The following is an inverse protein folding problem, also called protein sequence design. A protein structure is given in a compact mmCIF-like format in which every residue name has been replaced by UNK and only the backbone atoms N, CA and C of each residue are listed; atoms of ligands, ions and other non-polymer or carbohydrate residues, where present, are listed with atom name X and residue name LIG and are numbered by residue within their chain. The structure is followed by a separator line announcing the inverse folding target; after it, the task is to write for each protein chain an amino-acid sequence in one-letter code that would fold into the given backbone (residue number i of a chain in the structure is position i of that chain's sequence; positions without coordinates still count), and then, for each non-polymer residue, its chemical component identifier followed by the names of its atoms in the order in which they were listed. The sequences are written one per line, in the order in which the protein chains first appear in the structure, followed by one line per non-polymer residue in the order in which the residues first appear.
data_IF_283049656109
#
_entry.id   IF_283049656109
#
_cell.length_a   1.000
_cell.length_b   1.000
_cell.length_c   1.000
_cell.angle_alpha   90.00
_cell.angle_beta   90.00
_cell.angle_gamma   90.00
#
_symmetry.space_group_name_H-M   'P 1'
#
loop_
_entity.id
_entity.type
_entity.pdbx_description
1 polymer ?
#
# COMPACT_ATOMS: atom_id res chain seq x y z
N UNK A 1 2.35 -31.22 15.21
CA UNK A 1 0.76 -31.94 13.86
C UNK A 1 1.17 -30.65 13.31
N UNK A 2 1.33 -30.63 11.94
CA UNK A 2 0.98 -30.46 10.87
C UNK A 2 -0.60 -29.95 10.76
N UNK A 3 -1.08 -28.82 10.60
CA UNK A 3 -2.48 -28.49 10.79
C UNK A 3 -2.89 -28.91 8.99
N UNK A 4 -3.95 -29.80 8.90
CA UNK A 4 -4.49 -29.65 7.60
C UNK A 4 -4.68 -29.18 7.11
N UNK A 5 -4.23 -28.99 6.29
CA UNK A 5 -4.98 -27.46 5.23
C UNK A 5 -6.38 -27.99 4.46
N UNK A 6 -7.50 -26.78 4.58
CA UNK A 6 -9.05 -27.69 4.77
C UNK A 6 -8.64 -27.41 2.98
N UNK A 7 -10.25 -27.93 2.24
CA UNK A 7 -10.28 -27.47 0.79
C UNK A 7 -11.16 -26.68 0.74
N UNK A 8 -11.23 -25.91 1.74
CA UNK A 8 -12.51 -24.39 1.87
C UNK A 8 -12.06 -23.65 2.93
N UNK A 9 -12.26 -22.55 2.16
CA UNK A 9 -11.53 -20.88 3.11
C UNK A 9 -12.92 -20.16 3.28
N UNK A 10 -12.54 -19.32 4.06
CA UNK A 10 -13.36 -18.11 4.69
C UNK A 10 -12.75 -17.16 3.46
N UNK A 11 -13.10 -16.14 3.41
CA UNK A 11 -12.64 -15.35 2.01
C UNK A 11 -13.47 -13.91 2.07
N UNK A 12 -13.13 -12.79 1.87
CA UNK A 12 -14.09 -11.33 1.81
C UNK A 12 -13.91 -11.09 -0.11
N UNK A 13 -15.00 -11.36 -1.17
CA UNK A 13 -15.32 -11.66 -2.29
C UNK A 13 -15.35 -9.85 -2.84
N UNK A 14 -14.57 -9.36 -3.63
CA UNK A 14 -15.34 -8.39 -4.85
C UNK A 14 -15.41 -9.18 -5.80
N UNK A 15 -16.80 -8.18 -6.05
CA UNK A 15 -17.87 -9.26 -7.05
C UNK A 15 -17.82 -8.44 -8.28
N UNK A 16 -17.31 -6.91 -8.37
CA UNK A 16 -17.37 -6.02 -9.44
C UNK A 16 -17.00 -4.56 -8.71
N UNK A 17 -16.75 -3.56 -10.12
CA UNK A 17 -16.75 -2.35 -9.22
C UNK A 17 -17.65 -1.63 -8.73
N UNK A 18 -17.71 -0.98 -7.68
CA UNK A 18 -18.31 -0.25 -6.95
C UNK A 18 -18.50 0.00 -5.15
N UNK A 19 -19.28 -0.04 -4.71
CA UNK A 19 -19.47 0.29 -2.95
C UNK A 19 -19.55 -0.75 -2.52
N UNK A 20 -19.87 -0.96 -1.46
CA UNK A 20 -19.90 -1.95 -0.38
C UNK A 20 -20.83 -3.12 -0.76
N UNK A 21 -21.44 -2.79 -1.52
CA UNK A 21 -22.59 -4.09 -2.36
C UNK A 21 -21.83 -5.32 -2.97
N UNK A 22 -20.80 -4.00 -3.75
CA UNK A 22 -19.76 -5.64 -4.16
C UNK A 22 -19.12 -6.20 -3.95
N UNK A 23 -18.76 -6.24 -2.13
CA UNK A 23 -18.15 -6.92 -1.15
C UNK A 23 -18.89 -8.66 -0.56
N UNK A 24 -18.64 -9.99 -1.07
CA UNK A 24 -19.44 -10.95 -0.95
C UNK A 24 -18.79 -11.61 0.25
N UNK A 25 -18.77 -11.83 1.64
CA UNK A 25 -18.61 -12.39 2.05
C UNK A 25 -18.61 -14.66 1.84
N UNK A 26 -17.77 -15.12 1.84
CA UNK A 26 -18.03 -16.71 1.28
C UNK A 26 -17.67 -17.38 2.62
N UNK A 27 -18.33 -18.21 2.92
CA UNK A 27 -17.66 -19.32 3.92
C UNK A 27 -16.86 -20.18 3.48
N UNK A 28 -17.27 -20.89 2.20
CA UNK A 28 -16.44 -22.07 1.41
C UNK A 28 -15.82 -21.59 0.30
N UNK A 29 -14.81 -20.86 -0.17
CA UNK A 29 -14.18 -20.36 -0.83
C UNK A 29 -13.17 -21.64 -1.00
N UNK A 30 -12.79 -22.05 -2.46
CA UNK A 30 -11.40 -23.31 -2.22
C UNK A 30 -10.39 -22.24 -1.47
N UNK A 31 -9.95 -23.25 -0.88
CA UNK A 31 -8.34 -22.82 -0.68
C UNK A 31 -7.33 -23.16 -2.31
N UNK A 32 -6.72 -22.49 -2.12
CA UNK A 32 -5.92 -22.36 -3.65
C UNK A 32 -4.79 -22.97 -2.88
N UNK A 33 -4.12 -23.90 -4.01
CA UNK A 33 -2.87 -24.50 -3.98
C UNK A 33 -1.73 -23.82 -4.78
N UNK A 34 -0.71 -23.92 -3.60
CA UNK A 34 0.69 -23.18 -4.73
C UNK A 34 1.02 -23.85 -5.63
N UNK A 35 1.53 -23.05 -6.80
CA UNK A 35 1.99 -23.40 -7.67
C UNK A 35 3.57 -23.47 -7.91
N UNK A 36 4.16 -24.11 -8.67
CA UNK A 36 5.42 -23.84 -8.94
C UNK A 36 6.41 -22.41 -8.65
N UNK A 37 6.93 -22.71 -7.92
CA UNK A 37 7.65 -21.43 -7.59
C UNK A 37 6.97 -20.75 -6.63
N UNK A 38 6.00 -20.94 -5.90
CA UNK A 38 5.07 -20.14 -5.03
C UNK A 38 4.64 -20.97 -3.76
N UNK A 39 4.45 -19.87 -2.76
CA UNK A 39 3.95 -20.48 -1.25
C UNK A 39 2.37 -20.21 -1.35
N UNK A 40 1.62 -21.33 -0.29
CA UNK A 40 0.69 -20.87 0.52
C UNK A 40 1.21 -20.71 2.03
N UNK A 41 0.66 -19.21 2.19
CA UNK A 41 0.55 -18.52 3.40
C UNK A 41 -0.99 -19.25 4.19
N UNK A 42 -0.94 -19.42 5.03
CA UNK A 42 -1.88 -18.93 6.14
C UNK A 42 -1.81 -17.73 6.43
N UNK A 43 -2.96 -17.06 6.63
CA UNK A 43 -3.04 -15.50 6.50
C UNK A 43 -3.39 -15.51 8.49
N UNK A 44 -2.25 -14.96 8.77
CA UNK A 44 -2.60 -14.21 10.40
C UNK A 44 -3.02 -12.77 10.40
N UNK A 45 -2.53 -11.79 9.68
CA UNK A 45 -3.66 -10.70 9.55
C UNK A 45 -3.34 -10.71 8.04
N UNK A 46 -3.79 -9.32 7.63
CA UNK A 46 -4.19 -8.79 6.29
C UNK A 46 -4.25 -6.76 6.68
N UNK A 47 -3.41 -6.25 6.33
CA UNK A 47 -3.66 -4.59 6.56
C UNK A 47 -4.21 -3.96 4.94
N UNK A 48 -5.31 -2.89 5.87
CA UNK A 48 -6.39 -2.22 4.60
C UNK A 48 -5.48 -1.41 4.27
N UNK A 49 -5.90 -0.74 3.20
CA UNK A 49 -5.41 0.07 2.27
C UNK A 49 -6.31 1.11 1.37
N UNK A 50 -5.82 2.20 1.47
CA UNK A 50 -6.57 3.02 0.19
C UNK A 50 -6.41 2.21 -1.02
N UNK A 51 -5.83 1.61 -1.33
CA UNK A 51 -5.44 1.11 -2.59
C UNK A 51 -7.12 0.44 -2.80
N UNK A 52 -7.19 -0.76 -1.72
CA UNK A 52 -8.62 -1.40 -1.78
C UNK A 52 -9.40 -1.35 -2.54
N UNK A 53 -9.96 -0.16 -1.37
CA UNK A 53 -10.69 1.16 -1.63
C UNK A 53 -10.88 1.76 -3.11
N UNK A 54 -9.74 2.15 -3.30
CA UNK A 54 -9.49 2.71 -4.81
C UNK A 54 -9.28 2.04 -5.90
N UNK A 55 -9.42 0.43 -5.97
CA UNK A 55 -9.41 -0.59 -6.79
C UNK A 55 -10.52 -1.26 -7.02
N UNK A 56 -11.57 -1.10 -5.78
CA UNK A 56 -13.10 -1.63 -6.01
C UNK A 56 -13.75 -0.60 -6.29
N UNK A 57 -13.29 0.85 -6.49
CA UNK A 57 -14.25 2.14 -6.47
C UNK A 57 -13.77 2.26 -7.74
N UNK A 58 -12.81 1.87 -8.63
CA UNK A 58 -12.42 2.15 -10.27
C UNK A 58 -11.39 3.17 -9.87
N UNK A 59 -11.09 4.13 -8.71
CA UNK A 59 -10.19 5.32 -9.27
C UNK A 59 -9.18 5.48 -9.73
N UNK A 60 -8.71 4.15 -10.33
CA UNK A 60 -7.50 3.88 -10.86
C UNK A 60 -7.85 4.50 -12.04
N UNK A 61 -9.01 4.64 -12.66
CA UNK A 61 -9.27 4.64 -14.05
C UNK A 61 -8.91 6.43 -14.49
N UNK A 62 -8.29 6.43 -15.82
CA UNK A 62 -7.87 7.27 -16.61
C UNK A 62 -8.71 8.30 -16.05
N UNK A 63 -9.90 8.32 -16.13
CA UNK A 63 -10.96 9.04 -16.58
C UNK A 63 -11.34 10.12 -15.11
N UNK A 64 -10.35 9.46 -14.07
CA UNK A 64 -10.26 10.13 -12.97
C UNK A 64 -9.08 11.23 -12.37
N UNK A 65 -9.93 12.62 -12.35
CA UNK A 65 -8.93 13.38 -11.76
C UNK A 65 -8.96 13.95 -10.19
N UNK A 66 -9.73 13.31 -9.43
CA UNK A 66 -9.72 13.94 -8.25
C UNK A 66 -8.95 13.21 -6.96
N UNK A 67 -8.81 14.17 -5.92
CA UNK A 67 -8.58 13.36 -4.79
C UNK A 67 -8.46 11.65 -4.23
N UNK A 68 -7.46 11.20 -3.40
CA UNK A 68 -7.96 9.81 -3.46
C UNK A 68 -9.51 9.74 -2.10
N UNK A 69 -10.09 10.76 -1.49
CA UNK A 69 -11.00 10.43 -0.82
C UNK A 69 -12.48 10.69 -1.44
N UNK A 70 -12.23 10.57 -3.01
CA UNK A 70 -13.65 10.86 -3.90
C UNK A 70 -13.92 9.46 -3.76
N UNK A 71 -15.68 9.59 -3.93
CA UNK A 71 -16.59 8.48 -3.65
C UNK A 71 -16.11 7.55 -4.79
N UNK A 72 -17.25 6.23 -4.68
CA UNK A 72 -17.02 5.27 -5.76
C UNK A 72 -17.49 5.66 -7.02
N UNK A 73 -16.95 5.55 -8.33
CA UNK A 73 -17.45 5.88 -9.87
C UNK A 73 -18.21 4.97 -10.32
N UNK A 74 -19.19 5.57 -11.28
CA UNK A 74 -20.17 4.91 -11.20
C UNK A 74 -20.04 4.12 -13.20
N UNK A 75 -18.90 4.88 -13.63
CA UNK A 75 -18.68 4.30 -15.07
C UNK A 75 -17.06 3.86 -15.20
N UNK A 76 -16.62 2.62 -14.61
CA UNK A 76 -15.74 2.17 -15.00
C UNK A 76 -15.85 1.33 -16.03
N UNK A 77 -15.03 1.74 -16.92
CA UNK A 77 -14.83 1.25 -18.83
C UNK A 77 -14.12 -0.66 -18.20
N UNK A 78 -14.52 -1.69 -18.69
CA UNK A 78 -14.65 -3.38 -18.44
C UNK A 78 -12.12 -3.49 -18.80
N UNK A 79 -11.99 -2.00 -19.88
CA UNK A 79 -10.97 -2.51 -20.30
C UNK A 79 -9.79 -1.08 -19.71
N UNK A 80 -10.25 -0.32 -18.90
CA UNK A 80 -9.86 0.68 -17.86
C UNK A 80 -8.86 -0.50 -16.84
N UNK A 81 -7.22 -0.01 -17.03
CA UNK A 81 -5.97 -0.74 -16.67
C UNK A 81 -6.43 -0.49 -14.85
N UNK A 82 -6.06 -1.51 -14.26
CA UNK A 82 -5.41 -1.19 -12.71
C UNK A 82 -4.69 -0.41 -12.04
N UNK A 83 -4.01 -0.49 -11.26
CA UNK A 83 -3.35 0.34 -10.66
C UNK A 83 -1.50 -0.64 -10.90
N UNK A 84 -1.58 -1.93 -12.06
CA UNK A 84 -0.44 -2.66 -12.36
C UNK A 84 -0.76 -2.45 -13.93
N UNK A 85 -1.57 -1.98 -14.34
CA UNK A 85 -1.68 -2.01 -16.26
C UNK A 85 -3.07 -2.80 -16.80
N UNK A 86 -2.84 -3.93 -15.85
CA UNK A 86 -4.20 -4.32 -16.70
C UNK A 86 -5.40 -4.60 -15.98
N UNK A 87 -6.69 -4.76 -16.75
CA UNK A 87 -7.89 -4.72 -15.88
C UNK A 87 -8.12 -5.58 -14.65
N UNK A 88 -8.74 -5.20 -13.66
CA UNK A 88 -9.33 -6.18 -12.98
C UNK A 88 -10.39 -6.85 -13.23
N UNK A 89 -9.79 -8.29 -12.74
CA UNK A 89 -11.08 -9.73 -12.90
C UNK A 89 -11.62 -9.73 -11.77
N UNK A 90 -12.84 -9.89 -11.85
CA UNK A 90 -13.63 -10.21 -10.90
C UNK A 90 -14.50 -11.88 -11.24
N UNK A 91 -14.76 -12.34 -9.80
CA UNK A 91 -14.50 -11.76 -8.25
C UNK A 91 -13.31 -11.67 -8.03
N UNK A 92 -13.31 -11.37 -6.85
CA UNK A 92 -11.37 -10.62 -6.51
C UNK A 92 -11.13 -10.58 -4.93
N UNK A 93 -10.22 -11.60 -4.56
CA UNK A 93 -10.18 -11.24 -3.29
C UNK A 93 -9.09 -10.44 -3.50
N UNK A 94 -9.43 -9.16 -2.61
CA UNK A 94 -8.51 -8.27 -2.52
C UNK A 94 -7.56 -8.35 -0.94
N UNK A 95 -6.90 -7.20 -0.55
CA UNK A 95 -5.72 -7.46 0.67
C UNK A 95 -4.08 -7.54 0.24
N UNK A 96 -3.44 -6.26 0.09
CA UNK A 96 -2.21 -6.70 -0.40
C UNK A 96 -1.02 -6.87 0.60
N UNK A 97 -1.58 -6.57 2.04
CA UNK A 97 -0.51 -6.34 2.98
C UNK A 97 -0.52 -7.61 3.44
N UNK A 98 -0.52 -8.63 3.83
CA UNK A 98 -0.32 -10.30 4.30
C UNK A 98 0.79 -9.99 4.80
N UNK A 99 0.30 -10.38 6.30
CA UNK A 99 1.13 -11.29 7.44
C UNK A 99 0.82 -12.46 7.72
N UNK A 100 1.73 -13.55 7.35
CA UNK A 100 1.18 -15.01 8.38
C UNK A 100 2.15 -15.92 8.14
N UNK A 101 1.73 -17.42 7.93
CA UNK A 101 2.91 -18.51 8.06
C UNK A 101 3.02 -19.64 6.72
N UNK A 102 3.87 -19.52 6.35
CA UNK A 102 4.06 -20.70 5.32
C UNK A 102 3.76 -21.89 5.47
N UNK A 103 2.65 -22.19 5.07
CA UNK A 103 1.83 -24.19 5.42
C UNK A 103 2.27 -24.81 4.07
N UNK A 104 2.49 -24.56 3.20
CA UNK A 104 3.05 -25.16 1.47
C UNK A 104 3.88 -24.22 0.82
N UNK A 105 4.43 -24.98 -0.12
CA UNK A 105 5.32 -24.82 -1.07
C UNK A 105 5.07 -25.75 -2.05
N UNK A 106 5.00 -25.00 -3.27
CA UNK A 106 5.23 -25.33 -4.76
C UNK A 106 6.39 -26.03 -4.94
N UNK A 107 6.60 -26.81 -6.39
CA UNK A 107 7.89 -27.16 -7.20
C UNK A 107 8.75 -26.26 -7.00
N UNK A 108 10.02 -26.65 -6.78
CA UNK A 108 10.78 -25.72 -7.05
C UNK A 108 11.49 -24.55 -5.68
N UNK A 109 10.50 -24.34 -4.63
CA UNK A 109 10.75 -24.06 -2.96
C UNK A 109 10.93 -25.02 -2.24
N UNK A 110 12.27 -24.79 -1.61
CA UNK A 110 12.98 -25.24 -0.52
C UNK A 110 11.58 -25.39 0.33
N UNK A 111 11.41 -26.90 0.61
CA UNK A 111 10.48 -27.43 2.35
C UNK A 111 10.69 -26.92 3.37
N UNK A 112 11.92 -26.34 3.70
CA UNK A 112 12.44 -25.88 4.75
C UNK A 112 12.12 -24.55 5.03
N UNK A 113 11.43 -23.70 3.95
CA UNK A 113 10.50 -22.51 4.17
C UNK A 113 9.39 -22.62 4.90
N UNK A 114 8.66 -24.26 5.50
CA UNK A 114 7.32 -24.27 5.55
C UNK A 114 7.44 -24.10 7.56
N UNK A 115 6.57 -23.31 8.01
CA UNK A 115 6.92 -22.86 9.23
C UNK A 115 7.46 -21.41 9.65
N UNK A 116 8.01 -20.80 8.38
CA UNK A 116 8.46 -19.59 8.31
C UNK A 116 7.59 -18.52 8.37
N UNK A 117 7.42 -17.63 9.49
CA UNK A 117 6.71 -16.20 9.54
C UNK A 117 6.97 -15.49 8.41
N UNK A 118 6.40 -14.58 7.63
CA UNK A 118 6.69 -13.44 6.62
C UNK A 118 5.84 -12.48 6.74
N UNK A 119 6.09 -11.65 5.95
CA UNK A 119 5.34 -10.25 4.91
C UNK A 119 5.59 -10.57 3.68
N UNK A 120 4.68 -9.71 3.09
CA UNK A 120 4.50 -9.91 1.51
C UNK A 120 5.05 -8.81 0.62
N UNK A 121 5.83 -8.77 -0.13
CA UNK A 121 6.33 -7.72 -0.87
C UNK A 121 4.99 -7.81 -2.45
N UNK A 122 4.27 -6.77 -2.40
CA UNK A 122 3.09 -6.71 -2.99
C UNK A 122 3.39 -6.54 -4.45
N UNK A 123 4.04 -6.60 -4.82
CA UNK A 123 4.81 -6.09 -6.60
C UNK A 123 4.74 -7.62 -7.17
N UNK A 124 4.36 -7.56 -8.25
CA UNK A 124 4.51 -9.29 -8.88
C UNK A 124 5.08 -8.68 -9.84
N UNK A 125 6.49 -9.09 -10.59
CA UNK A 125 7.53 -8.66 -11.01
C UNK A 125 7.70 -9.44 -11.73
N UNK A 126 7.54 -9.39 -13.43
CA UNK A 126 8.36 -10.34 -14.27
C UNK A 126 9.66 -10.44 -14.17
N UNK A 127 10.72 -11.81 -13.76
CA UNK A 127 12.05 -11.75 -13.25
C UNK A 127 12.64 -11.84 -14.43
N UNK A 128 12.15 -12.30 -15.42
CA UNK A 128 13.05 -12.03 -16.95
C UNK A 128 12.78 -10.57 -17.05
N UNK A 129 12.08 -9.21 -16.74
CA UNK A 129 11.87 -8.32 -16.84
C UNK A 129 10.97 -7.30 -16.31
N UNK A 130 12.18 -7.19 -14.97
CA UNK A 130 11.07 -6.34 -13.73
C UNK A 130 10.47 -5.11 -14.02
N UNK A 131 10.49 -4.25 -15.33
CA UNK A 131 9.86 -3.09 -15.90
C UNK A 131 9.33 -2.93 -16.65
N UNK A 132 8.66 -4.35 -17.19
CA UNK A 132 7.52 -4.56 -18.32
C UNK A 132 6.17 -4.10 -17.36
N UNK A 133 5.74 -3.65 -17.66
CA UNK A 133 4.11 -2.85 -16.33
C UNK A 133 2.97 -3.55 -17.48
N UNK A 134 3.35 -4.31 -18.47
CA UNK A 134 1.84 -5.11 -18.79
C UNK A 134 2.16 -6.55 -18.23
N UNK A 135 3.28 -6.83 -17.63
CA UNK A 135 3.83 -8.16 -16.61
C UNK A 135 3.61 -7.80 -15.14
N UNK A 136 3.58 -6.87 -14.60
CA UNK A 136 3.61 -5.87 -13.52
C UNK A 136 1.61 -6.53 -13.08
N UNK A 137 2.25 -7.23 -11.84
CA UNK A 137 0.79 -7.57 -11.25
C UNK A 137 0.81 -6.43 -9.54
N UNK A 138 0.20 -6.46 -8.93
CA UNK A 138 -0.24 -6.01 -7.50
C UNK A 138 -1.16 -6.87 -6.81
N UNK A 139 -1.04 -7.51 -5.70
CA UNK A 139 -1.66 -8.39 -4.86
C UNK A 139 -3.03 -7.73 -4.33
N UNK A 140 -4.23 -8.33 -4.40
CA UNK A 140 -5.22 -7.49 -4.22
C UNK A 140 -5.87 -6.98 -5.14
N UNK A 141 -5.60 -7.36 -6.52
CA UNK A 141 -5.59 -6.30 -7.78
C UNK A 141 -5.43 -7.18 -9.08
N UNK A 142 -4.26 -7.28 -9.77
CA UNK A 142 -4.52 -8.50 -10.77
C UNK A 142 -4.33 -9.56 -10.26
N UNK A 143 -4.15 -10.20 -8.54
CA UNK A 143 -3.87 -11.30 -8.17
C UNK A 143 -4.77 -11.07 -7.03
N UNK A 144 -5.67 -12.94 -6.60
CA UNK A 144 -5.92 -12.78 -5.36
C UNK A 144 -5.02 -12.39 -3.95
N UNK A 145 -5.74 -11.60 -3.20
CA UNK A 145 -4.84 -11.04 -2.24
C UNK A 145 -5.41 -11.97 -0.44
N UNK A 146 -5.05 -11.00 0.51
CA UNK A 146 -4.93 -11.21 1.27
C UNK A 146 -6.59 -11.63 2.98
N UNK A 147 -7.40 -10.78 2.33
CA UNK A 147 -8.57 -11.45 2.54
C UNK A 147 -9.29 -12.24 2.82
N UNK A 148 -8.58 -13.41 2.74
CA UNK A 148 -8.98 -14.77 3.16
C UNK A 148 -8.28 -15.41 4.64
N UNK A 149 -8.30 -16.52 5.01
CA UNK A 149 -7.96 -17.25 4.98
C UNK A 149 -6.61 -18.09 4.96
N UNK A 150 -6.28 -17.93 3.28
CA UNK A 150 -4.91 -18.88 3.07
C UNK A 150 -4.83 -18.00 1.25
N UNK A 151 -3.61 -17.55 1.38
CA UNK A 151 -3.30 -16.80 0.31
C UNK A 151 -1.95 -17.76 -0.79
N UNK A 152 -1.91 -17.45 -1.98
CA UNK A 152 -0.86 -18.13 -2.74
C UNK A 152 -0.02 -16.99 -3.02
N UNK A 153 1.53 -16.85 -3.43
CA UNK A 153 2.41 -16.01 -3.49
C UNK A 153 3.76 -16.42 -4.17
N UNK A 154 4.33 -15.77 -5.06
CA UNK A 154 5.50 -16.05 -5.47
C UNK A 154 6.34 -16.12 -4.17
N UNK A 155 7.53 -17.43 -4.05
CA UNK A 155 8.44 -17.74 -3.06
C UNK A 155 9.19 -16.57 -2.61
N UNK A 156 9.48 -15.92 -3.70
CA UNK A 156 10.70 -14.05 -3.71
C UNK A 156 9.61 -13.49 -3.48
N UNK A 157 8.29 -13.11 -2.90
CA UNK A 157 7.62 -12.21 -2.76
C UNK A 157 7.24 -12.70 -0.97
N UNK A 158 7.42 -13.80 -0.92
CA UNK A 158 7.41 -13.54 0.94
C UNK A 158 8.43 -13.61 1.80
N UNK A 159 8.80 -12.71 2.33
CA UNK A 159 9.64 -12.29 2.82
C UNK A 159 9.90 -12.64 4.10
N UNK A 160 10.72 -13.55 4.81
CA UNK A 160 10.71 -13.88 6.16
C UNK A 160 10.92 -12.80 7.37
N UNK A 161 10.48 -12.93 8.45
CA UNK A 161 10.64 -12.07 9.31
C UNK A 161 10.57 -12.11 11.03
N UNK A 162 11.72 -12.14 11.28
CA UNK A 162 12.08 -12.45 13.32
C UNK A 162 11.92 -10.82 13.50
N UNK A 163 10.67 -10.81 14.54
CA UNK A 163 9.96 -9.24 14.80
C UNK A 163 9.18 -10.00 15.95
N UNK A 164 8.90 -9.88 16.81
CA UNK A 164 8.21 -8.92 18.31
C UNK A 164 6.98 -8.69 17.96
N UNK A 165 6.87 -8.03 16.91
CA UNK A 165 5.87 -7.16 16.58
C UNK A 165 4.51 -8.34 16.28
N UNK A 166 3.08 -8.19 16.43
CA UNK A 166 2.03 -8.86 16.44
C UNK A 166 2.16 -9.19 14.70
N UNK A 167 1.30 -9.98 13.85
CA UNK A 167 0.79 -10.44 12.48
C UNK A 167 0.26 -8.91 12.29
N UNK A 168 -0.73 -8.28 13.00
CA UNK A 168 -1.68 -7.20 12.57
C UNK A 168 -0.60 -6.19 12.63
N UNK A 169 0.36 -5.57 13.28
CA UNK A 169 1.37 -4.68 13.31
C UNK A 169 2.20 -4.93 11.73
N UNK A 170 2.79 -6.24 11.71
CA UNK A 170 3.40 -6.55 10.73
C UNK A 170 3.04 -5.86 9.09
N UNK A 171 1.41 -6.66 9.20
CA UNK A 171 0.29 -6.21 8.13
C UNK A 171 0.42 -4.83 8.00
N UNK A 172 0.86 -4.13 8.62
CA UNK A 172 0.73 -2.45 8.17
C UNK A 172 1.79 -2.26 7.30
N UNK A 173 2.98 -3.13 7.18
CA UNK A 173 4.12 -2.40 6.37
C UNK A 173 4.09 -1.98 4.98
N UNK A 174 3.64 -3.77 4.69
CA UNK A 174 4.27 -3.90 3.08
C UNK A 174 3.58 -2.70 2.09
N UNK A 175 2.42 -2.11 1.89
CA UNK A 175 2.23 -1.05 1.22
C UNK A 175 2.88 0.48 1.36
N UNK A 176 2.76 0.45 2.92
CA UNK A 176 2.85 1.91 3.56
C UNK A 176 4.31 2.07 3.35
N UNK A 177 4.78 1.51 3.74
CA UNK A 177 6.28 1.37 3.97
C UNK A 177 7.39 1.24 2.87
N UNK A 178 6.80 0.42 1.91
CA UNK A 178 7.45 0.14 0.54
C UNK A 178 6.93 1.78 -0.29
N UNK A 179 5.86 2.32 -0.18
CA UNK A 179 6.03 3.46 -1.05
C UNK A 179 6.35 4.40 -0.40
N UNK A 180 6.67 4.89 0.68
CA UNK A 180 7.26 5.82 1.70
C UNK A 180 8.69 5.72 1.08
N UNK A 181 9.02 4.64 1.29
CA UNK A 181 10.36 4.57 0.95
C UNK A 181 11.01 4.47 -0.51
N UNK A 182 10.14 4.20 -1.36
CA UNK A 182 10.34 4.53 -2.76
C UNK A 182 10.44 6.16 -3.22
N UNK A 183 9.77 6.98 -2.66
CA UNK A 183 9.17 8.10 -2.42
C UNK A 183 10.20 8.63 -2.06
N UNK A 184 10.98 8.31 -0.82
CA UNK A 184 11.79 9.36 -0.13
C UNK A 184 13.72 8.96 -1.35
N UNK A 185 13.35 8.03 -1.58
CA UNK A 185 14.56 7.22 -2.18
C UNK A 185 14.82 7.76 -3.65
N UNK A 186 13.52 7.94 -4.36
CA UNK A 186 13.52 8.53 -5.70
C UNK A 186 13.72 10.01 -5.98
N UNK A 187 13.09 10.68 -4.63
CA UNK A 187 13.89 12.17 -4.20
C UNK A 187 15.05 12.05 -3.52
N UNK A 188 16.08 11.32 -3.40
CA UNK A 188 17.18 11.36 -2.94
C UNK A 188 17.70 11.87 -1.56
N UNK A 189 16.11 11.58 -0.54
CA UNK A 189 16.05 12.71 0.48
C UNK A 189 17.03 12.26 1.49
N UNK A 190 17.68 13.95 2.02
CA UNK A 190 18.86 13.48 3.05
C UNK A 190 18.67 14.33 4.17
N UNK A 191 19.89 14.31 5.03
CA UNK A 191 19.56 15.45 6.29
C UNK A 191 19.50 16.76 5.76
N UNK A 192 20.32 17.31 5.11
CA UNK A 192 20.13 18.24 4.06
C UNK A 192 18.33 19.04 4.13
N UNK A 193 17.79 18.47 3.78
CA UNK A 193 15.93 18.77 2.96
C UNK A 193 15.33 19.04 4.58
N UNK A 194 13.84 19.68 3.98
CA UNK A 194 12.77 19.74 4.55
C UNK A 194 11.76 19.09 3.61
N UNK A 195 11.27 18.09 4.01
CA UNK A 195 10.06 17.10 3.67
C UNK A 195 8.78 17.77 4.19
N UNK A 196 7.84 18.35 2.90
CA UNK A 196 6.39 18.51 3.12
C UNK A 196 5.86 17.09 2.67
N UNK A 197 4.47 16.58 3.99
CA UNK A 197 4.29 15.30 4.16
C UNK A 197 2.74 16.03 4.33
N UNK A 198 1.98 16.54 3.16
CA UNK A 198 0.45 16.39 2.61
C UNK A 198 -0.26 14.14 3.10
N UNK A 199 -1.27 14.94 4.11
CA UNK A 199 -1.75 13.64 4.58
C UNK A 199 -1.27 12.88 5.49
N UNK A 200 0.01 13.30 6.50
CA UNK A 200 0.99 13.00 7.14
C UNK A 200 0.32 11.76 8.17
N UNK A 201 -1.05 11.64 8.54
CA UNK A 201 -2.05 10.81 9.57
C UNK A 201 -2.32 9.35 8.62
N UNK A 202 -2.40 9.30 7.50
CA UNK A 202 -2.39 8.16 6.93
C UNK A 202 -1.30 7.06 6.85
N UNK A 203 -1.68 5.71 6.02
CA UNK A 203 0.04 4.90 6.75
C UNK A 203 1.04 5.38 5.54
N UNK A 204 0.91 5.79 4.49
CA UNK A 204 2.04 6.28 3.60
C UNK A 204 2.67 7.29 4.23
N UNK A 205 1.82 8.70 4.80
CA UNK A 205 2.08 9.87 4.93
C UNK A 205 2.96 9.81 6.57
N UNK A 206 2.22 8.97 7.17
CA UNK A 206 2.79 8.02 8.57
C UNK A 206 4.19 7.19 8.28
N UNK A 207 4.79 6.70 7.05
CA UNK A 207 5.26 5.89 7.07
C UNK A 207 6.72 7.07 6.53
N UNK A 208 6.36 8.38 5.94
CA UNK A 208 7.14 9.02 5.46
C UNK A 208 7.65 9.99 6.25
N UNK A 209 7.04 10.40 7.69
CA UNK A 209 7.25 11.00 8.37
C UNK A 209 8.36 10.02 9.40
N UNK A 210 8.37 8.76 9.19
CA UNK A 210 9.11 7.91 10.20
C UNK A 210 10.46 7.98 9.47
N UNK A 211 10.47 7.41 8.16
CA UNK A 211 11.56 7.59 7.65
C UNK A 211 12.47 8.88 6.72
N UNK A 212 11.73 9.59 6.87
CA UNK A 212 12.34 10.71 6.58
C UNK A 212 12.81 11.45 7.70
N UNK A 213 12.54 11.37 9.07
CA UNK A 213 13.19 11.38 10.33
C UNK A 213 14.44 10.60 10.40
N UNK A 214 14.05 9.34 10.14
CA UNK A 214 15.62 8.54 9.98
C UNK A 214 16.71 8.92 9.04
N UNK A 215 16.46 9.56 7.90
CA UNK A 215 16.98 10.19 7.10
C UNK A 215 18.24 11.43 7.57
N UNK A 216 17.84 11.91 8.44
CA UNK A 216 17.93 12.83 9.18
C UNK A 216 17.39 13.99 8.77
N UNK A 217 15.93 14.15 8.17
CA UNK A 217 15.55 15.27 7.14
C UNK A 217 14.77 16.14 8.26
N UNK A 218 14.70 17.32 8.36
CA UNK A 218 13.32 18.13 8.50
C UNK A 218 11.88 17.93 8.12
N UNK A 219 11.08 17.56 8.88
CA UNK A 219 9.48 17.29 8.43
C UNK A 219 8.71 17.96 8.92
N UNK A 220 8.29 18.49 7.99
CA UNK A 220 6.22 19.32 8.10
C UNK A 220 5.25 18.31 7.31
N UNK A 221 4.49 18.53 8.77
CA UNK A 221 3.46 17.66 8.19
C UNK A 221 2.00 18.35 8.01
N UNK A 222 0.91 17.75 7.27
CA UNK A 222 -0.39 18.42 7.31
C UNK A 222 -1.09 17.25 7.65
N UNK A 223 -2.32 17.81 8.74
CA UNK A 223 -3.11 16.41 9.39
C UNK A 223 -4.12 17.64 9.98
N UNK A 224 -5.12 16.65 10.02
CA UNK A 224 -6.37 17.11 11.05
C UNK A 224 -5.80 17.31 12.15
N UNK A 225 -6.05 18.63 13.40
CA UNK A 225 -5.35 18.67 14.65
C UNK A 225 -5.69 17.86 15.36
N UNK A 226 -6.64 17.08 15.19
CA UNK A 226 -6.71 16.01 16.23
C UNK A 226 -6.20 15.04 15.90
N UNK A 227 -5.30 14.95 15.06
CA UNK A 227 -3.96 13.82 14.94
C UNK A 227 -2.59 13.83 14.94
N UNK A 228 -2.72 15.78 15.26
CA UNK A 228 -1.62 16.10 15.57
C UNK A 228 -0.43 15.86 16.52
N UNK A 229 -0.76 15.32 17.69
CA UNK A 229 -0.06 14.65 18.69
C UNK A 229 0.65 13.16 18.36
N UNK A 230 -0.31 12.97 17.74
CA UNK A 230 0.11 11.59 17.20
C UNK A 230 1.06 11.31 15.86
N UNK A 231 0.99 12.26 14.82
CA UNK A 231 2.03 12.38 13.91
C UNK A 231 3.16 13.46 14.19
N UNK A 232 3.05 13.85 15.53
CA UNK A 232 4.28 14.82 15.92
C UNK A 232 5.22 13.44 16.79
N UNK A 233 4.77 12.51 17.52
CA UNK A 233 5.03 11.43 18.11
C UNK A 233 5.99 10.49 16.77
N UNK A 234 5.16 10.07 15.28
CA UNK A 234 6.26 9.72 14.71
C UNK A 234 7.56 10.58 14.09
N UNK A 235 7.68 11.92 14.35
CA UNK A 235 8.99 12.47 14.29
C UNK A 235 8.47 14.10 13.44
N UNK A 236 7.52 14.34 13.17
CA UNK A 236 7.10 15.78 12.49
C UNK A 236 7.55 16.58 12.86
N UNK A 237 8.18 17.97 13.25
CA UNK A 237 8.91 19.13 14.34
C UNK A 237 7.87 20.45 13.60
N UNK A 238 7.20 20.25 12.79
CA UNK A 238 6.25 21.08 12.72
C UNK A 238 5.06 20.56 11.55
N UNK A 239 3.87 20.93 12.18
CA UNK A 239 2.17 20.48 12.28
C UNK A 239 1.57 21.95 11.47
N UNK A 240 0.85 21.58 10.38
CA UNK A 240 -0.09 22.61 10.16
C UNK A 240 -1.30 21.51 10.29
N UNK A 241 -2.88 22.28 9.82
CA UNK A 241 -3.69 22.01 9.71
C UNK A 241 -4.09 21.45 7.96
N UNK A 242 -5.16 20.45 7.81
CA UNK A 242 -4.69 19.54 6.70
C UNK A 242 -5.63 20.30 6.01
N UNK A 243 -5.99 21.59 5.71
CA UNK A 243 -6.11 22.57 5.34
C UNK A 243 -6.06 24.33 5.64
N UNK A 244 -4.95 24.70 5.42
CA UNK A 244 -4.00 25.78 5.97
C UNK A 244 -4.59 27.18 5.17
N UNK A 245 -5.62 26.67 4.12
CA UNK A 245 -5.82 28.25 3.44
C UNK A 245 -4.87 28.52 2.66
N UNK A 246 -3.75 29.92 3.27
CA UNK A 246 -2.83 30.16 2.46
C UNK A 246 -1.67 29.03 2.42
N UNK A 247 -1.09 28.08 2.21
CA UNK A 247 -0.16 27.35 2.16
C UNK A 247 1.20 27.99 2.32
N UNK A 248 1.43 29.09 0.67
CA UNK A 248 2.75 29.92 1.19
C UNK A 248 2.93 30.59 2.06
N UNK A 249 1.65 31.58 2.89
CA UNK A 249 1.97 31.97 4.09
C UNK A 249 2.43 31.48 5.06
N UNK A 250 1.43 30.29 5.18
CA UNK A 250 1.95 29.03 6.68
C UNK A 250 3.15 28.36 6.43
N UNK A 251 4.06 28.50 5.04
CA UNK A 251 5.33 28.38 5.54
C UNK A 251 6.72 29.28 4.72
N UNK A 252 6.14 30.60 5.03
CA UNK A 252 6.94 31.55 4.80
C UNK A 252 8.48 31.74 5.12
N UNK A 253 8.60 30.82 6.24
CA UNK A 253 9.37 30.52 7.35
C UNK A 253 10.29 29.63 6.98
N UNK A 254 9.63 28.40 6.44
CA UNK A 254 10.45 27.17 5.42
C UNK A 254 10.87 27.32 4.26
N UNK A 255 11.58 26.68 4.19
CA UNK A 255 12.63 26.14 2.83
C UNK A 255 11.89 24.81 2.42
N UNK A 256 10.90 24.72 1.97
CA UNK A 256 10.40 23.50 1.27
C UNK A 256 11.45 22.71 0.53
N UNK A 257 12.03 21.46 0.37
CA UNK A 257 13.02 21.33 -0.65
C UNK A 257 12.15 19.93 -1.44
N UNK A 258 11.31 19.13 -0.57
CA UNK A 258 10.76 17.73 -1.11
C UNK A 258 9.26 17.93 -0.89
N UNK A 259 8.63 17.54 -1.22
CA UNK A 259 6.88 17.14 -1.14
C UNK A 259 6.64 15.72 -1.48
N UNK A 260 6.15 14.83 -0.61
CA UNK A 260 6.06 13.69 -0.74
C UNK A 260 4.71 13.46 -0.84
N UNK A 261 3.65 13.22 -1.61
CA UNK A 261 2.29 13.91 -1.74
C UNK A 261 1.47 12.11 -2.12
N UNK A 262 0.40 12.09 -1.47
CA UNK A 262 -0.50 10.74 -1.76
C UNK A 262 -1.28 10.85 -1.65
N UNK A 263 -2.08 12.29 -1.84
CA UNK A 263 -3.23 12.81 -1.61
C UNK A 263 -4.10 12.89 -2.86
N UNK A 264 -3.15 14.44 -3.62
CA UNK A 264 -3.27 14.91 -5.21
C UNK A 264 -4.73 15.83 -4.71
N UNK A 265 -4.85 15.63 -6.27
CA UNK A 265 -6.28 16.91 -6.13
C UNK A 265 -5.83 18.36 -6.44
N UNK A 266 -6.73 19.11 -6.06
CA UNK A 266 -7.13 20.55 -5.98
C UNK A 266 -5.37 21.05 -4.83
N UNK A 267 -5.15 20.47 -4.19
CA UNK A 267 -4.12 21.17 -3.55
C UNK A 267 -2.93 21.45 -4.44
N UNK A 268 -2.43 20.30 -5.33
CA UNK A 268 -1.26 20.26 -6.02
C UNK A 268 -0.45 21.75 -6.64
N UNK A 269 -0.95 22.94 -7.35
CA UNK A 269 -0.72 24.03 -7.41
C UNK A 269 0.11 24.66 -6.48
N UNK A 270 -0.70 24.88 -4.95
CA UNK A 270 -0.13 25.06 -4.15
C UNK A 270 1.06 24.36 -3.52
N UNK A 271 1.17 22.66 -3.48
CA UNK A 271 2.23 21.93 -3.06
C UNK A 271 3.44 22.59 -3.82
N UNK A 272 3.45 22.64 -5.56
CA UNK A 272 4.31 23.31 -6.28
C UNK A 272 5.01 24.34 -5.86
N UNK A 273 3.92 25.59 -5.67
CA UNK A 273 4.48 26.89 -5.49
C UNK A 273 5.32 26.86 -3.90
N UNK A 274 5.30 26.06 -3.36
CA UNK A 274 6.14 26.24 -1.82
C UNK A 274 7.11 25.72 -2.06
N UNK A 275 7.81 24.75 -3.20
CA UNK A 275 9.03 24.39 -3.30
C UNK A 275 9.88 25.18 -3.20
N UNK A 276 11.18 25.10 -2.69
CA UNK A 276 12.23 25.71 -3.13
C UNK A 276 12.86 25.60 -4.59
N UNK A 277 13.52 26.57 -4.89
CA UNK A 277 14.50 26.38 -6.38
C UNK A 277 14.83 25.14 -6.42
N UNK A 278 14.65 23.98 -7.33
CA UNK A 278 15.15 22.86 -7.89
C UNK A 278 14.72 21.78 -6.59
N UNK A 279 13.93 22.57 -5.84
CA UNK A 279 13.01 21.29 -4.99
C UNK A 279 12.15 19.89 -5.88
N UNK A 280 11.94 19.00 -5.13
CA UNK A 280 11.83 17.41 -5.73
C UNK A 280 10.09 17.61 -5.18
N UNK A 281 9.61 16.52 -6.20
CA UNK A 281 7.93 16.25 -5.86
C UNK A 281 7.67 14.89 -6.72
#
# INVERSE_FOLDING_TARGET
MTDMIPETMKAMVTMGHGDFDMLAWNEDWPVPTAAAGEVLIRVGACGLNNTDINTRTGWYSKSVSEATTGGAYDEVGSDDPSWGGAAVTFPRIQGADICGEIVAVGDGVDPARIGERVITDNWLRDPADPLDKERTGYYGSEHDGGFAEYATIPATNALAVDSPLSDAELATFSCSYSTAEGMLTRAAVTAGDTVLVPGASGGVGGAVVQLAKLRGARVVAMASEAKHSDVAALGAERLLPRDPGDLEAALADEKITVVADVVGGAIWPALIDVLARGGRY
#
